data_IF_076837848283
#
_entry.id   IF_076837848283
#
_cell.length_a   1.000
_cell.length_b   1.000
_cell.length_c   1.000
_cell.angle_alpha   90.00
_cell.angle_beta   90.00
_cell.angle_gamma   90.00
#
_symmetry.space_group_name_H-M   'P 1'
#
loop_
_entity.id
_entity.type
_entity.pdbx_description
1 polymer ?
#
# COMPACT_ATOMS: atom_id res chain seq x y z
N UNK A 1 -10.82 25.34 -111.04
CA UNK A 1 -11.74 25.91 -110.39
C UNK A 1 -12.77 26.61 -110.58
N UNK A 2 -14.08 26.59 -111.13
CA UNK A 2 -14.86 28.31 -111.92
C UNK A 2 -14.94 29.03 -110.22
N UNK A 3 -14.86 30.25 -110.62
CA UNK A 3 -15.19 31.04 -109.10
C UNK A 3 -16.70 31.54 -109.46
N UNK A 4 -17.46 31.24 -108.10
CA UNK A 4 -19.03 31.45 -107.78
C UNK A 4 -19.75 30.55 -107.38
N UNK A 5 -18.94 29.55 -106.52
CA UNK A 5 -19.88 28.93 -105.76
C UNK A 5 -19.36 28.53 -104.43
N UNK A 6 -19.99 28.85 -103.19
CA UNK A 6 -19.91 29.41 -101.95
C UNK A 6 -20.46 27.89 -101.15
N UNK A 7 -19.76 26.60 -100.65
CA UNK A 7 -20.12 25.14 -100.09
C UNK A 7 -20.67 26.07 -98.78
N UNK A 8 -21.89 26.03 -98.05
CA UNK A 8 -22.36 26.22 -96.85
C UNK A 8 -22.18 25.18 -95.89
N UNK A 9 -23.12 24.44 -96.38
CA UNK A 9 -22.84 23.09 -95.17
C UNK A 9 -22.72 21.56 -96.29
N UNK A 10 -21.14 21.29 -95.58
CA UNK A 10 -20.83 19.60 -96.34
C UNK A 10 -21.56 18.32 -94.92
N UNK A 11 -22.49 18.05 -95.34
CA UNK A 11 -22.51 16.61 -94.53
C UNK A 11 -22.04 15.63 -94.66
N UNK A 12 -21.23 14.27 -93.92
CA UNK A 12 -20.97 13.65 -93.98
C UNK A 12 -21.71 12.38 -93.44
N UNK A 13 -22.23 11.53 -94.32
CA UNK A 13 -22.92 10.35 -93.66
C UNK A 13 -22.01 9.63 -93.14
N UNK A 14 -22.95 9.19 -91.99
CA UNK A 14 -21.79 8.22 -90.66
C UNK A 14 -22.01 6.63 -91.99
N UNK A 15 -20.42 6.41 -92.44
CA UNK A 15 -20.40 5.00 -93.22
C UNK A 15 -21.14 3.65 -91.95
N UNK A 16 -21.70 2.87 -92.70
CA UNK A 16 -22.05 1.49 -92.39
C UNK A 16 -20.90 0.74 -92.23
N UNK A 17 -20.79 0.53 -90.45
CA UNK A 17 -19.88 -0.82 -90.38
C UNK A 17 -20.42 -1.70 -90.21
N UNK A 18 -19.94 -3.09 -90.98
CA UNK A 18 -19.97 -4.42 -91.65
C UNK A 18 -20.43 -4.80 -89.81
N UNK A 19 -21.27 -6.18 -89.55
CA UNK A 19 -21.62 -6.27 -87.92
C UNK A 19 -20.05 -7.05 -87.39
N UNK A 20 -19.75 -8.03 -88.29
CA UNK A 20 -18.15 -8.43 -88.34
C UNK A 20 -17.07 -7.89 -87.07
N UNK A 21 -16.95 -6.53 -88.17
CA UNK A 21 -15.94 -5.83 -87.51
C UNK A 21 -16.52 -4.75 -86.32
N UNK A 22 -18.39 -4.81 -85.95
CA UNK A 22 -18.31 -4.27 -85.02
C UNK A 22 -18.25 -5.35 -83.39
N UNK A 23 -18.64 -6.46 -84.26
CA UNK A 23 -18.50 -7.49 -82.94
C UNK A 23 -17.10 -7.74 -82.64
N UNK A 24 -15.68 -7.66 -83.20
CA UNK A 24 -14.50 -8.05 -82.91
C UNK A 24 -14.18 -6.58 -82.01
N UNK A 25 -14.78 -5.02 -82.21
CA UNK A 25 -14.16 -4.37 -81.95
C UNK A 25 -14.83 -4.44 -80.16
N UNK A 26 -16.17 -4.53 -80.21
CA UNK A 26 -16.58 -5.09 -78.49
C UNK A 26 -15.78 -6.25 -78.16
N UNK A 27 -15.65 -7.06 -78.55
CA UNK A 27 -14.49 -7.61 -77.84
C UNK A 27 -13.59 -7.47 -77.40
N UNK A 28 -12.49 -7.10 -78.51
CA UNK A 28 -11.59 -6.46 -77.78
C UNK A 28 -11.53 -5.20 -76.83
N UNK A 29 -12.33 -4.30 -76.83
CA UNK A 29 -12.48 -2.95 -75.77
C UNK A 29 -12.89 -4.09 -74.51
N UNK A 30 -13.86 -5.08 -74.78
CA UNK A 30 -14.16 -5.76 -73.06
C UNK A 30 -13.03 -6.51 -72.75
N UNK A 31 -12.32 -6.79 -73.42
CA UNK A 31 -10.86 -8.19 -72.84
C UNK A 31 -10.02 -6.77 -72.33
N UNK A 32 -9.89 -6.17 -73.22
CA UNK A 32 -8.67 -4.59 -72.58
C UNK A 32 -9.55 -4.09 -71.43
N UNK A 33 -10.36 -3.77 -71.24
CA UNK A 33 -11.17 -3.28 -70.11
C UNK A 33 -11.00 -4.58 -68.63
N UNK A 34 -11.00 -5.56 -69.24
CA UNK A 34 -11.46 -6.76 -67.73
C UNK A 34 -9.83 -6.58 -67.57
N UNK A 35 -8.87 -6.62 -68.29
CA UNK A 35 -7.27 -6.61 -68.29
C UNK A 35 -7.13 -5.31 -67.52
N UNK A 36 -7.02 -4.36 -67.99
CA UNK A 36 -7.28 -3.32 -66.78
C UNK A 36 -7.63 -2.84 -65.61
N UNK A 37 -9.25 -3.70 -65.47
CA UNK A 37 -9.45 -3.67 -64.10
C UNK A 37 -9.04 -4.71 -62.93
N UNK A 38 -8.98 -5.80 -63.98
CA UNK A 38 -8.23 -7.30 -63.16
C UNK A 38 -6.78 -6.58 -62.59
N UNK A 39 -5.65 -5.74 -63.54
CA UNK A 39 -4.29 -5.19 -63.61
C UNK A 39 -4.64 -4.41 -62.13
N UNK A 40 -5.34 -2.97 -62.38
CA UNK A 40 -5.87 -2.12 -60.87
C UNK A 40 -6.17 -3.07 -59.63
N UNK A 41 -7.49 -3.86 -59.92
CA UNK A 41 -7.67 -4.16 -58.83
C UNK A 41 -6.11 -5.31 -57.71
N UNK A 42 -5.17 -5.64 -58.59
CA UNK A 42 -4.07 -6.45 -57.69
C UNK A 42 -3.27 -5.48 -57.46
N UNK A 43 -3.15 -4.31 -57.82
CA UNK A 43 -2.41 -3.48 -57.39
C UNK A 43 -2.69 -3.12 -56.17
N UNK A 44 -4.30 -2.58 -56.09
CA UNK A 44 -5.43 -2.51 -55.03
C UNK A 44 -4.94 -3.37 -53.58
N UNK A 45 -5.25 -4.80 -53.67
CA UNK A 45 -5.07 -5.81 -53.03
C UNK A 45 -3.56 -5.61 -52.47
N UNK A 46 -2.82 -5.49 -53.57
CA UNK A 46 -1.04 -5.21 -52.99
C UNK A 46 -0.99 -4.06 -51.83
N UNK A 47 -1.51 -3.04 -52.42
CA UNK A 47 -1.41 -1.86 -51.54
C UNK A 47 -2.17 -2.23 -50.11
N UNK A 48 -3.17 -2.89 -50.44
CA UNK A 48 -4.28 -3.00 -48.74
C UNK A 48 -3.30 -4.11 -47.95
N UNK A 49 -2.83 -5.15 -48.96
CA UNK A 49 -2.13 -5.95 -48.09
C UNK A 49 -0.61 -5.03 -47.26
N UNK A 50 -0.04 -4.40 -48.18
CA UNK A 50 0.97 -3.71 -47.12
C UNK A 50 0.56 -2.30 -45.92
N UNK A 51 -0.70 -1.79 -46.22
CA UNK A 51 -1.09 -0.69 -45.54
C UNK A 51 -1.65 -2.04 -44.01
N UNK A 52 -2.18 -2.96 -44.43
CA UNK A 52 -2.43 -3.87 -43.04
C UNK A 52 -1.51 -4.17 -42.27
N UNK A 53 -0.41 -4.44 -43.07
CA UNK A 53 0.91 -4.53 -42.24
C UNK A 53 1.51 -3.65 -41.55
N UNK A 54 1.72 -2.52 -42.07
CA UNK A 54 2.02 -1.35 -41.75
C UNK A 54 1.01 -1.24 -40.14
N UNK A 55 -0.72 -0.81 -40.69
CA UNK A 55 -1.53 -0.72 -39.71
C UNK A 55 -1.28 -1.84 -38.43
N UNK A 56 -0.64 -3.11 -38.80
CA UNK A 56 -0.21 -3.95 -37.47
C UNK A 56 0.55 -4.11 -36.69
N UNK A 57 1.84 -3.63 -37.38
CA UNK A 57 3.44 -2.64 -36.67
C UNK A 57 2.80 -1.70 -35.44
N UNK A 58 2.41 -0.75 -36.09
CA UNK A 58 2.12 0.51 -35.75
C UNK A 58 0.81 0.15 -34.40
N UNK A 59 0.25 -0.55 -34.39
CA UNK A 59 -0.62 -1.01 -33.51
C UNK A 59 0.33 -1.47 -31.98
N UNK A 60 0.84 -2.69 -32.53
CA UNK A 60 1.72 -3.20 -31.81
C UNK A 60 2.75 -2.41 -30.97
N UNK A 61 3.43 -1.66 -31.77
CA UNK A 61 3.88 -0.71 -31.03
C UNK A 61 3.43 0.32 -30.17
N UNK A 62 2.09 0.55 -30.41
CA UNK A 62 1.49 1.51 -29.75
C UNK A 62 0.98 1.07 -28.63
N UNK A 63 0.42 -0.38 -28.53
CA UNK A 63 0.40 -1.43 -27.33
C UNK A 63 1.62 -1.15 -26.79
N UNK A 64 2.39 -1.60 -27.48
CA UNK A 64 4.13 -1.40 -26.18
C UNK A 64 4.64 -0.37 -25.61
N UNK A 65 4.14 0.79 -26.29
CA UNK A 65 4.24 2.00 -25.15
C UNK A 65 3.19 2.23 -24.31
N UNK A 66 1.77 2.04 -24.53
CA UNK A 66 0.96 2.40 -23.55
C UNK A 66 1.08 1.29 -22.18
N UNK A 67 1.71 -0.11 -22.86
CA UNK A 67 2.42 -0.92 -22.01
C UNK A 67 3.21 -0.04 -20.89
N UNK A 68 4.06 0.37 -21.56
CA UNK A 68 5.34 0.68 -20.94
C UNK A 68 5.16 1.86 -20.16
N UNK A 69 4.11 2.94 -20.63
CA UNK A 69 4.18 3.53 -19.53
C UNK A 69 3.24 3.03 -18.21
N UNK A 70 2.09 2.68 -18.50
CA UNK A 70 1.40 1.97 -17.30
C UNK A 70 2.10 1.31 -16.13
N UNK A 71 3.54 0.41 -17.34
CA UNK A 71 3.73 -0.10 -15.73
C UNK A 71 5.07 0.87 -15.12
N UNK A 72 5.57 2.45 -15.42
CA UNK A 72 5.87 3.22 -15.03
C UNK A 72 4.85 3.54 -14.31
N UNK A 73 4.00 4.12 -14.22
CA UNK A 73 3.13 4.54 -13.38
C UNK A 73 3.01 3.38 -12.25
N UNK A 74 2.76 2.06 -12.26
CA UNK A 74 2.36 1.14 -11.38
C UNK A 74 3.80 1.63 -10.14
N UNK A 75 5.07 1.20 -11.55
CA UNK A 75 6.18 1.66 -10.53
C UNK A 75 6.40 2.34 -9.06
N UNK A 76 6.37 3.64 -9.89
CA UNK A 76 6.16 5.03 -9.41
C UNK A 76 5.12 5.30 -8.28
N UNK A 77 3.69 4.79 -8.48
CA UNK A 77 3.12 4.29 -7.35
C UNK A 77 3.33 3.04 -6.17
N UNK A 78 3.84 1.84 -6.59
CA UNK A 78 4.35 1.22 -5.96
C UNK A 78 5.72 1.78 -5.32
N UNK A 79 6.62 2.40 -5.24
CA UNK A 79 7.64 3.21 -4.82
C UNK A 79 7.31 4.28 -3.61
N UNK A 80 6.42 5.28 -4.21
CA UNK A 80 5.67 6.37 -3.64
C UNK A 80 5.15 5.65 -2.22
N UNK A 81 4.20 4.77 -2.71
CA UNK A 81 3.89 3.66 -1.17
C UNK A 81 4.58 3.37 -0.67
N UNK A 82 5.86 2.84 -0.79
CA UNK A 82 7.18 2.21 0.09
C UNK A 82 7.91 3.13 1.19
N UNK A 83 7.64 4.44 0.36
CA UNK A 83 8.32 5.52 0.83
C UNK A 83 6.99 6.10 1.93
N UNK A 84 5.88 6.26 1.15
CA UNK A 84 4.37 6.48 2.87
C UNK A 84 4.97 5.64 3.82
N UNK A 85 5.05 3.96 3.71
CA UNK A 85 4.89 3.44 4.84
C UNK A 85 6.30 3.65 5.50
N UNK A 86 7.31 3.50 5.05
CA UNK A 86 8.60 3.89 5.25
C UNK A 86 8.65 5.10 6.19
N UNK A 87 7.90 6.34 6.18
CA UNK A 87 8.07 7.18 6.96
C UNK A 87 7.12 7.55 8.01
N UNK A 88 5.63 6.53 7.65
CA UNK A 88 5.13 5.87 8.94
C UNK A 88 5.93 5.11 10.30
N UNK A 89 6.60 4.03 9.42
CA UNK A 89 6.80 3.56 10.53
C UNK A 89 7.94 4.31 11.41
N UNK A 90 8.79 4.96 10.58
CA UNK A 90 9.94 6.21 11.22
C UNK A 90 9.38 6.99 12.61
N UNK A 91 7.95 7.40 11.84
CA UNK A 91 7.06 8.31 12.79
C UNK A 91 6.50 7.83 14.19
N UNK A 92 6.22 6.27 13.68
CA UNK A 92 5.31 5.59 14.83
C UNK A 92 6.80 4.94 15.49
N UNK A 93 7.33 4.53 15.51
CA UNK A 93 9.09 4.25 16.03
C UNK A 93 9.03 5.58 16.72
N UNK A 94 9.39 6.44 16.32
CA UNK A 94 10.33 7.73 17.13
C UNK A 94 9.09 8.68 17.99
N UNK A 95 7.69 7.97 17.95
CA UNK A 95 6.38 9.04 18.55
C UNK A 95 6.68 7.87 20.16
N UNK A 96 6.52 6.08 20.20
CA UNK A 96 6.61 4.99 20.95
C UNK A 96 7.73 5.61 21.48
N UNK A 97 9.03 5.26 20.86
CA UNK A 97 10.31 5.82 21.83
C UNK A 97 10.55 7.29 22.68
N UNK A 98 9.16 8.57 21.76
CA UNK A 98 9.40 9.73 22.66
C UNK A 98 8.37 9.46 24.23
N UNK A 99 7.01 8.59 23.74
CA UNK A 99 6.43 8.01 24.80
C UNK A 99 6.91 7.28 25.73
N UNK A 100 8.02 6.50 25.54
CA UNK A 100 8.43 5.28 26.49
C UNK A 100 9.75 6.54 27.53
N UNK A 101 10.67 7.20 26.26
CA UNK A 101 11.66 7.86 26.75
C UNK A 101 10.76 9.26 27.72
N UNK A 102 9.55 9.63 28.26
CA UNK A 102 9.04 10.56 28.80
C UNK A 102 8.38 9.53 30.05
N UNK A 103 7.66 8.40 29.53
CA UNK A 103 7.09 7.61 30.69
C UNK A 103 8.58 7.25 31.59
N UNK A 104 9.59 7.00 31.24
CA UNK A 104 10.72 6.72 32.49
C UNK A 104 10.98 7.96 33.27
N UNK A 105 11.59 9.28 32.37
CA UNK A 105 11.58 10.09 33.12
C UNK A 105 10.81 10.69 33.92
N UNK A 106 9.33 10.42 34.01
CA UNK A 106 8.48 10.78 35.08
C UNK A 106 8.40 9.64 36.04
N UNK A 107 8.83 8.40 36.03
CA UNK A 107 8.96 7.20 36.52
C UNK A 107 9.69 8.23 37.89
N UNK A 108 11.24 8.01 36.70
CA UNK A 108 12.42 8.01 37.93
C UNK A 108 12.43 9.73 37.97
N UNK A 109 11.97 10.68 37.57
CA UNK A 109 11.67 11.77 38.64
C UNK A 109 10.73 11.64 39.89
N UNK A 110 9.87 10.63 39.74
CA UNK A 110 8.98 10.27 40.59
C UNK A 110 9.58 9.94 42.02
N UNK A 111 10.55 8.44 41.56
CA UNK A 111 11.45 7.74 42.42
C UNK A 111 12.59 8.72 43.14
N UNK A 112 12.91 9.52 42.74
CA UNK A 112 14.09 10.80 43.03
C UNK A 112 13.09 11.11 44.12
N UNK A 113 11.83 11.87 43.40
CA UNK A 113 11.22 12.64 44.50
C UNK A 113 10.30 12.00 45.52
N UNK A 114 9.96 10.49 45.31
CA UNK A 114 9.51 9.88 46.67
C UNK A 114 11.03 9.22 47.56
N UNK A 115 12.07 9.30 47.30
CA UNK A 115 13.37 9.31 48.15
C UNK A 115 13.69 10.08 49.03
N UNK A 116 13.24 11.64 48.63
CA UNK A 116 13.31 13.04 49.42
C UNK A 116 12.45 12.76 50.47
N UNK A 117 10.82 12.56 49.92
CA UNK A 117 9.91 12.32 50.96
C UNK A 117 9.66 10.98 51.79
N UNK A 118 10.15 10.03 51.43
CA UNK A 118 10.59 9.26 52.66
C UNK A 118 11.23 9.49 53.72
N UNK A 119 11.32 10.99 54.69
CA UNK A 119 11.84 10.70 55.99
C UNK A 119 10.86 10.11 57.05
N UNK A 120 11.23 9.58 58.12
CA UNK A 120 10.25 9.13 59.14
C UNK A 120 9.28 10.58 59.58
N UNK A 121 9.55 11.44 59.86
CA UNK A 121 8.81 12.44 60.35
C UNK A 121 7.62 12.81 59.37
N UNK A 122 8.27 13.29 58.29
CA UNK A 122 6.64 13.83 57.08
C UNK A 122 5.71 12.53 57.28
N UNK A 123 6.51 10.85 56.66
CA UNK A 123 5.73 9.73 56.87
C UNK A 123 4.62 9.91 58.15
N UNK A 124 5.04 9.90 59.62
CA UNK A 124 4.18 9.99 60.62
C UNK A 124 3.14 10.83 60.87
N UNK A 125 3.31 13.00 60.01
CA UNK A 125 2.69 13.39 59.76
C UNK A 125 1.93 13.62 58.64
N UNK A 126 1.75 12.93 57.45
CA UNK A 126 1.04 12.25 56.53
C UNK A 126 0.01 11.26 57.19
N UNK A 127 0.45 9.84 58.13
CA UNK A 127 -0.06 9.64 58.57
C UNK A 127 -1.52 9.85 59.60
N UNK A 128 -0.97 10.45 60.91
CA UNK A 128 -2.13 11.54 61.42
C UNK A 128 -3.20 12.17 60.44
N UNK A 129 -2.52 13.14 59.44
CA UNK A 129 -2.96 13.49 58.89
C UNK A 129 -4.53 13.01 57.78
N UNK A 130 -4.06 12.04 57.47
CA UNK A 130 -4.94 10.81 56.59
C UNK A 130 -5.65 10.37 57.81
N UNK A 131 -5.65 10.19 59.06
CA UNK A 131 -6.14 9.76 60.02
C UNK A 131 -7.03 10.27 60.08
N UNK A 132 -6.67 11.49 61.13
CA UNK A 132 -7.48 12.97 60.64
C UNK A 132 -8.73 13.43 59.69
N UNK A 133 -8.65 13.25 58.61
CA UNK A 133 -9.18 13.20 57.48
C UNK A 133 -10.65 12.43 57.13
N UNK A 134 -9.74 10.93 57.32
CA UNK A 134 -10.67 9.70 56.93
C UNK A 134 -11.51 9.30 58.13
N UNK A 135 -10.97 10.14 58.88
CA UNK A 135 -12.43 10.01 60.17
C UNK A 135 -13.78 10.32 59.95
N UNK A 136 -14.39 9.68 59.53
CA UNK A 136 -15.74 9.79 59.42
C UNK A 136 -16.31 9.28 61.25
N UNK A 137 -16.53 10.54 62.09
CA UNK A 137 -16.85 9.81 63.51
C UNK A 137 -18.09 9.45 63.37
N UNK A 138 -18.24 8.36 63.69
CA UNK A 138 -19.11 6.71 63.95
C UNK A 138 -19.58 7.15 65.41
N UNK A 139 -20.57 7.66 66.00
CA UNK A 139 -20.93 7.36 67.33
C UNK A 139 -22.15 6.52 67.76
N UNK A 140 -21.55 5.50 68.16
CA UNK A 140 -22.30 4.36 68.35
C UNK A 140 -21.45 3.26 69.86
N UNK A 141 -22.06 2.56 70.52
CA UNK A 141 -21.36 1.61 71.77
C UNK A 141 -20.25 0.84 70.95
N UNK A 142 -20.29 0.54 70.05
CA UNK A 142 -19.00 -0.64 69.69
C UNK A 142 -18.47 0.06 68.43
N UNK A 143 -16.67 0.60 68.63
CA UNK A 143 -16.32 0.60 67.70
C UNK A 143 -14.98 -0.70 67.46
N UNK A 144 -14.85 -0.65 66.19
CA UNK A 144 -14.19 -1.75 65.68
C UNK A 144 -12.63 -1.35 65.77
N UNK A 145 -11.95 -2.08 67.20
CA UNK A 145 -10.44 -2.17 67.50
C UNK A 145 -9.53 -1.91 66.14
N UNK A 146 -10.02 -1.85 65.48
CA UNK A 146 -8.58 -2.05 63.87
C UNK A 146 -7.87 -1.28 63.88
N UNK A 147 -7.98 -0.11 64.25
CA UNK A 147 -7.74 1.19 64.39
C UNK A 147 -6.39 1.80 65.05
N UNK A 148 -6.62 0.53 66.12
CA UNK A 148 -5.67 0.92 67.16
C UNK A 148 -4.08 -0.07 67.50
N UNK A 149 -4.36 -1.27 66.63
CA UNK A 149 -3.28 -2.12 66.61
C UNK A 149 -1.84 -2.13 65.34
N UNK A 150 -1.86 -0.66 64.96
CA UNK A 150 -0.75 -0.49 64.25
C UNK A 150 0.66 -0.61 64.89
N UNK A 151 0.77 -0.62 66.08
CA UNK A 151 2.20 -1.37 66.50
C UNK A 151 2.58 -2.50 66.78
N UNK A 152 1.28 -3.37 66.75
CA UNK A 152 1.30 -4.66 66.97
C UNK A 152 1.44 -5.79 65.54
N UNK A 153 1.18 -5.19 64.89
CA UNK A 153 0.94 -6.09 63.76
C UNK A 153 2.03 -5.84 62.60
N UNK A 154 2.84 -4.67 62.65
CA UNK A 154 3.68 -4.42 61.72
C UNK A 154 4.72 -5.07 62.41
N UNK A 155 5.20 -5.13 63.70
CA UNK A 155 5.93 -6.52 64.24
C UNK A 155 5.71 -8.09 63.83
N UNK A 156 4.66 -7.84 63.27
CA UNK A 156 4.26 -9.45 62.63
C UNK A 156 4.69 -9.70 61.26
N UNK A 157 4.39 -8.72 60.78
CA UNK A 157 4.81 -9.21 59.33
C UNK A 157 6.52 -9.31 58.99
N UNK A 158 6.81 -8.43 59.74
CA UNK A 158 8.81 -8.19 60.00
C UNK A 158 9.19 -9.80 60.11
N UNK A 159 8.51 -10.19 61.25
CA UNK A 159 8.64 -11.61 62.09
C UNK A 159 8.07 -12.84 60.90
N UNK A 160 7.24 -12.82 60.33
CA UNK A 160 6.77 -13.68 59.09
C UNK A 160 7.60 -13.48 57.81
N UNK A 161 8.44 -12.39 57.24
CA UNK A 161 8.90 -12.43 56.80
C UNK A 161 10.68 -12.87 56.83
N UNK A 162 11.04 -12.62 57.79
CA UNK A 162 12.39 -13.48 58.56
C UNK A 162 12.31 -15.12 58.16
N UNK A 163 11.08 -15.82 59.14
CA UNK A 163 10.79 -17.12 59.38
C UNK A 163 10.77 -17.34 57.51
N UNK A 164 10.30 -17.00 56.61
CA UNK A 164 10.01 -17.63 55.40
C UNK A 164 11.58 -17.46 54.66
N UNK A 165 12.36 -16.66 54.78
CA UNK A 165 13.37 -16.72 54.02
C UNK A 165 14.56 -17.79 54.57
N UNK A 166 14.47 -17.99 56.42
CA UNK A 166 15.15 -19.20 56.94
C UNK A 166 14.46 -20.49 56.67
N UNK A 167 13.52 -20.80 56.22
CA UNK A 167 12.90 -22.40 55.36
C UNK A 167 13.29 -21.89 53.96
N UNK A 168 12.89 -21.21 52.90
CA UNK A 168 13.57 -21.30 52.08
C UNK A 168 15.21 -21.31 51.79
N UNK A 169 16.26 -21.05 52.57
CA UNK A 169 17.19 -20.91 52.52
C UNK A 169 17.80 -22.43 53.55
N UNK A 170 17.20 -22.84 54.10
CA UNK A 170 17.23 -24.20 55.17
C UNK A 170 16.76 -25.61 53.76
N UNK A 171 15.44 -25.08 53.17
CA UNK A 171 15.17 -26.33 52.05
C UNK A 171 16.26 -26.38 51.34
N UNK A 172 17.00 -25.29 50.76
CA UNK A 172 17.85 -25.06 49.75
C UNK A 172 19.11 -25.71 50.03
N UNK A 173 19.44 -26.14 51.60
CA UNK A 173 20.78 -26.74 51.83
C UNK A 173 20.69 -28.51 51.77
N UNK A 174 19.31 -29.17 51.78
CA UNK A 174 19.24 -30.41 52.44
C UNK A 174 18.22 -31.23 50.96
N UNK A 175 19.15 -31.14 49.71
CA UNK A 175 19.48 -32.08 48.90
C UNK A 175 20.13 -32.21 48.46
N UNK A 176 21.59 -32.98 48.50
CA UNK A 176 22.26 -33.03 47.78
C UNK A 176 22.35 -34.33 46.64
N UNK A 177 22.71 -34.07 45.35
CA UNK A 177 23.98 -34.66 44.47
C UNK A 177 22.46 -36.13 44.01
N UNK A 178 22.14 -35.89 42.68
CA UNK A 178 21.86 -36.94 41.67
C UNK A 178 21.14 -36.72 40.41
N UNK A 179 22.35 -36.86 39.38
CA UNK A 179 22.30 -36.75 37.37
C UNK A 179 22.69 -35.21 37.01
N UNK A 180 23.65 -35.16 36.50
CA UNK A 180 24.27 -35.78 35.56
C UNK A 180 23.83 -36.84 35.06
N UNK A 181 23.95 -36.70 33.84
CA UNK A 181 23.59 -37.40 32.27
C UNK A 181 22.23 -37.03 31.73
N UNK A 182 22.15 -36.59 30.53
CA UNK A 182 22.71 -37.36 29.21
C UNK A 182 22.05 -36.00 27.96
N UNK A 183 23.32 -36.08 26.99
CA UNK A 183 23.08 -35.76 25.52
C UNK A 183 21.70 -35.41 25.49
#
# INVERSE_FOLDING_TARGET
MAPGLFVQVVRVTKPKIPEAIRHNYEQMKAEKTKLLVATQHQKVVEKEAETQRKKAVIEAEKKAQVAAIMHKQTIAEKETQKKISKLEDESHLSSEKAKADAGFYRAHKAAEANRLLLTPEYLELKQIEAIAKNNKIFYGQDIPSAFFHSEAAAAQSVARAHGMLTEIVSFQFLLPVLFSFTL
#
